data_IF_560844755958
#
_entry.id   IF_560844755958
#
_cell.length_a   1.000
_cell.length_b   1.000
_cell.length_c   1.000
_cell.angle_alpha   90.00
_cell.angle_beta   90.00
_cell.angle_gamma   90.00
#
_symmetry.space_group_name_H-M   'P 1'
#
loop_
_entity.id
_entity.type
_entity.pdbx_description
1 polymer ?
#
# COMPACT_ATOMS: atom_id res chain seq x y z
N UNK A 1 5.16 -12.28 11.78
CA UNK A 1 3.78 -11.78 11.35
C UNK A 1 3.13 -12.21 10.21
N UNK A 2 1.95 -12.81 10.18
CA UNK A 2 1.22 -13.17 8.95
C UNK A 2 0.16 -11.95 8.93
N UNK A 3 0.32 -11.26 7.05
CA UNK A 3 -0.82 -10.42 6.63
C UNK A 3 -1.39 -10.93 5.46
N UNK A 4 -2.86 -11.13 5.57
CA UNK A 4 -3.48 -11.42 4.60
C UNK A 4 -3.90 -9.92 3.87
N UNK A 5 -3.61 -9.83 2.59
CA UNK A 5 -3.85 -8.85 1.86
C UNK A 5 -5.40 -8.36 1.72
N UNK A 6 -5.82 -9.49 1.12
CA UNK A 6 -7.54 -9.52 1.31
C UNK A 6 -8.16 -9.06 2.74
N UNK A 7 -7.75 -9.00 4.15
CA UNK A 7 -7.79 -8.56 5.73
C UNK A 7 -7.81 -7.22 5.61
N UNK A 8 -6.49 -6.79 5.00
CA UNK A 8 -5.53 -5.14 4.68
C UNK A 8 -7.18 -4.39 3.51
N UNK A 9 -7.29 -5.07 2.86
CA UNK A 9 -8.27 -4.26 2.25
C UNK A 9 -9.32 -3.69 2.59
N UNK A 10 -10.04 -4.75 3.13
CA UNK A 10 -11.59 -5.13 3.77
C UNK A 10 -11.58 -3.86 5.11
N UNK A 11 -10.36 -4.29 6.07
CA UNK A 11 -10.49 -3.28 7.29
C UNK A 11 -9.26 -2.15 7.51
N UNK A 12 -8.92 -2.21 6.62
CA UNK A 12 -7.41 -1.07 6.66
C UNK A 12 -6.67 -1.30 7.75
N UNK A 13 -6.67 -2.47 8.66
CA UNK A 13 -5.44 -2.96 9.56
C UNK A 13 -4.55 -3.97 8.70
N UNK A 14 -3.42 -4.05 8.51
CA UNK A 14 -2.24 -4.24 8.30
C UNK A 14 -1.57 -5.44 9.24
N UNK A 15 -2.38 -6.61 9.74
CA UNK A 15 -2.32 -7.55 10.64
C UNK A 15 -2.31 -7.21 11.75
N UNK A 16 -1.53 -6.65 12.94
CA UNK A 16 -1.21 -6.41 14.18
C UNK A 16 -1.37 -4.71 13.90
N UNK A 17 -0.51 -4.61 13.12
CA UNK A 17 -0.23 -2.93 12.92
C UNK A 17 -1.74 -2.23 12.17
N UNK A 18 -1.38 -1.14 13.12
CA UNK A 18 -2.54 0.07 12.83
C UNK A 18 -1.81 1.37 12.69
N UNK A 19 -2.73 2.04 12.22
CA UNK A 19 -1.90 3.25 12.07
C UNK A 19 -2.17 4.26 13.22
N UNK A 20 -1.26 5.46 14.07
CA UNK A 20 -1.12 5.94 15.67
C UNK A 20 -0.16 5.03 16.33
N UNK A 21 0.11 3.80 16.14
CA UNK A 21 1.02 3.06 16.68
C UNK A 21 2.56 3.61 16.87
N UNK A 22 3.07 3.67 18.44
CA UNK A 22 4.69 4.19 18.26
C UNK A 22 5.21 3.16 17.81
N UNK A 23 6.46 3.82 17.50
CA UNK A 23 8.26 2.23 17.23
C UNK A 23 8.04 1.45 18.14
N UNK A 24 7.95 2.09 19.47
CA UNK A 24 7.97 1.07 20.63
C UNK A 24 6.89 0.43 20.67
N UNK A 25 5.83 0.61 20.50
CA UNK A 25 4.71 -0.73 20.46
C UNK A 25 4.48 -1.72 19.34
N UNK A 26 4.84 -1.47 18.03
CA UNK A 26 5.63 -2.25 16.86
C UNK A 26 6.54 -3.08 16.72
N UNK A 27 7.86 -2.56 18.13
CA UNK A 27 8.69 -3.37 18.37
C UNK A 27 8.43 -4.42 19.41
N UNK A 28 7.25 -4.40 20.45
CA UNK A 28 6.86 -5.20 21.17
C UNK A 28 6.33 -6.05 20.63
N UNK A 29 5.27 -5.65 19.28
CA UNK A 29 5.24 -7.25 18.88
C UNK A 29 6.07 -8.03 17.88
N UNK A 30 7.40 -7.40 18.65
CA UNK A 30 8.32 -8.53 17.84
C UNK A 30 9.02 -8.05 16.33
N UNK A 31 8.54 -6.70 15.85
CA UNK A 31 8.54 -6.77 14.90
C UNK A 31 9.94 -5.33 14.57
N UNK A 32 11.16 -5.30 14.49
CA UNK A 32 12.28 -4.81 14.21
C UNK A 32 12.18 -4.69 12.44
N UNK A 33 12.75 -3.27 12.00
CA UNK A 33 12.94 -3.23 10.82
C UNK A 33 13.81 -3.69 10.03
N UNK A 34 13.90 -4.33 8.51
CA UNK A 34 15.08 -4.88 8.26
C UNK A 34 16.45 -3.57 7.50
N UNK A 35 15.90 -2.65 7.28
CA UNK A 35 16.14 -1.21 7.31
C UNK A 35 15.75 0.00 8.04
N UNK A 36 16.94 0.53 8.21
CA UNK A 36 16.13 1.97 8.55
C UNK A 36 16.71 3.14 7.47
N UNK A 37 15.86 3.69 6.25
CA UNK A 37 15.94 4.19 5.53
C UNK A 37 16.88 6.03 5.73
N UNK A 38 17.77 5.99 5.08
CA UNK A 38 18.47 7.76 4.80
C UNK A 38 19.49 7.78 5.52
N UNK A 39 20.38 6.14 6.00
CA UNK A 39 21.80 6.38 6.87
C UNK A 39 20.84 6.90 8.52
N UNK A 40 19.86 6.71 8.44
CA UNK A 40 19.27 7.23 10.08
C UNK A 40 19.64 6.08 10.80
N UNK A 41 19.66 6.36 12.19
CA UNK A 41 19.08 4.95 12.78
C UNK A 41 17.71 5.24 13.32
N UNK A 42 17.37 3.67 14.31
CA UNK A 42 16.13 3.44 14.65
C UNK A 42 15.13 4.12 15.52
N UNK A 43 15.61 5.59 15.82
CA UNK A 43 15.13 6.32 16.69
C UNK A 43 14.60 7.73 16.02
N UNK A 44 15.38 8.06 14.75
CA UNK A 44 15.39 8.96 14.11
C UNK A 44 14.79 9.15 12.85
N UNK A 45 14.80 7.78 12.22
CA UNK A 45 14.25 7.45 10.48
C UNK A 45 12.65 7.69 10.36
N UNK A 46 12.58 8.67 9.72
CA UNK A 46 11.22 8.65 9.90
C UNK A 46 10.40 7.41 8.78
N UNK A 47 11.19 6.17 8.22
CA UNK A 47 11.02 5.52 7.51
C UNK A 47 11.48 4.25 7.75
N UNK A 48 10.75 3.49 7.42
CA UNK A 48 10.90 1.66 8.26
C UNK A 48 10.82 1.18 7.62
N UNK A 49 11.62 -0.49 6.91
CA UNK A 49 11.32 -1.15 5.78
C UNK A 49 11.25 -2.45 6.50
N UNK A 50 10.74 -3.27 5.93
CA UNK A 50 10.51 -4.86 6.09
C UNK A 50 10.42 -5.55 4.52
N UNK A 51 11.32 -5.95 4.04
CA UNK A 51 11.71 -6.21 2.87
C UNK A 51 11.34 -4.60 1.52
N UNK A 52 10.28 -4.83 1.27
CA UNK A 52 9.97 -3.53 0.03
C UNK A 52 8.77 -3.23 0.68
N UNK A 53 8.09 -3.45 1.91
CA UNK A 53 6.90 -2.50 2.70
C UNK A 53 7.88 -1.31 3.28
N UNK A 54 7.08 -0.49 2.79
CA UNK A 54 7.54 0.72 3.99
C UNK A 54 6.64 0.89 5.09
N UNK A 55 6.81 1.46 6.52
CA UNK A 55 5.94 1.71 7.32
C UNK A 55 6.21 3.45 7.80
N UNK A 56 6.10 4.57 7.66
CA UNK A 56 6.28 5.74 7.41
C UNK A 56 5.25 6.36 8.67
N UNK A 57 6.02 7.10 9.44
CA UNK A 57 6.22 7.85 10.53
C UNK A 57 6.13 8.98 10.95
N UNK A 58 4.93 10.36 11.72
CA UNK A 58 4.71 11.33 11.86
C UNK A 58 5.65 11.69 12.98
N UNK A 59 6.00 12.92 13.18
CA UNK A 59 6.64 12.92 14.20
C UNK A 59 8.14 12.14 14.59
N UNK A 60 8.58 11.53 13.53
CA UNK A 60 9.39 10.61 14.06
C UNK A 60 9.34 9.14 14.45
N UNK A 61 8.04 9.00 15.33
CA UNK A 61 7.31 8.67 16.16
C UNK A 61 6.48 7.67 15.90
N UNK A 62 4.94 8.20 15.74
CA UNK A 62 3.66 7.23 15.45
C UNK A 62 3.83 7.25 13.85
N UNK A 63 2.99 6.15 13.64
CA UNK A 63 2.85 5.33 12.21
C UNK A 63 1.44 6.24 11.53
N UNK A 64 2.42 6.62 10.53
CA UNK A 64 1.42 7.85 10.15
C UNK A 64 0.81 7.30 8.09
N UNK A 65 1.77 5.99 8.01
CA UNK A 65 0.97 5.51 6.80
C UNK A 65 2.15 4.07 6.48
N UNK A 66 1.80 3.09 5.52
CA UNK A 66 1.89 1.99 4.93
C UNK A 66 1.64 2.20 3.68
N UNK A 67 3.21 1.61 2.83
CA UNK A 67 3.04 2.01 2.03
C UNK A 67 4.20 0.58 1.24
N UNK A 68 3.64 0.50 -0.04
CA UNK A 68 4.40 -0.61 -0.90
C UNK A 68 4.10 -0.28 -2.86
N UNK A 69 5.19 -0.04 -3.31
CA UNK A 69 5.20 0.22 -4.82
C UNK A 69 6.25 -0.56 -5.36
N UNK A 70 6.39 -1.96 -4.68
CA UNK A 70 6.96 -3.55 -5.33
C UNK A 70 5.62 -4.24 -5.63
N UNK A 71 4.63 -3.84 -6.68
CA UNK A 71 3.46 -4.76 -6.86
C UNK A 71 3.53 -6.31 -7.51
N UNK A 72 4.80 -6.47 -8.22
CA UNK A 72 5.08 -7.88 -8.66
C UNK A 72 6.04 -8.67 -7.80
N UNK A 73 6.07 -7.98 -6.47
CA UNK A 73 6.88 -8.85 -5.64
C UNK A 73 7.35 -8.62 -4.27
N UNK A 74 5.48 -8.65 -4.02
CA UNK A 74 5.46 -7.89 -2.72
C UNK A 74 5.97 -8.27 -1.66
N UNK A 75 7.14 -8.23 -0.59
CA UNK A 75 7.50 -8.95 0.14
C UNK A 75 7.72 -7.92 1.76
N UNK A 76 7.63 -8.78 2.87
CA UNK A 76 7.68 -7.76 4.40
C UNK A 76 8.59 -8.40 4.92
N UNK A 77 10.04 -9.02 4.07
CA UNK A 77 10.77 -9.40 4.86
C UNK A 77 11.04 -10.51 5.57
N UNK A 78 11.64 -10.71 7.09
CA UNK A 78 12.08 -11.41 7.78
C UNK A 78 10.78 -11.57 9.02
N UNK A 79 9.86 -10.95 8.99
CA UNK A 79 9.57 -10.52 10.12
C UNK A 79 8.00 -10.38 9.80
N UNK A 80 7.58 -9.87 8.38
CA UNK A 80 6.36 -9.98 7.97
C UNK A 80 6.06 -10.88 6.97
N UNK A 81 5.17 -11.55 6.50
CA UNK A 81 4.63 -12.98 5.98
C UNK A 81 3.76 -12.24 4.90
N UNK A 82 3.52 -11.79 4.17
CA UNK A 82 2.70 -11.36 3.08
C UNK A 82 2.11 -12.35 2.62
N UNK A 83 0.58 -12.83 2.68
CA UNK A 83 -0.48 -13.56 1.77
C UNK A 83 -1.05 -13.08 0.58
N UNK A 84 -0.20 -12.66 -0.33
CA UNK A 84 -1.28 -12.17 -1.46
C UNK A 84 -1.38 -12.80 -2.23
N UNK A 85 -3.15 -12.51 -2.73
CA UNK A 85 -4.13 -13.45 -3.68
C UNK A 85 -4.33 -13.54 -4.67
N UNK A 86 -3.69 -12.53 -5.16
CA UNK A 86 -3.33 -11.54 -6.92
C UNK A 86 -2.08 -13.05 -7.78
N UNK A 87 -2.45 -13.22 -8.36
CA UNK A 87 -1.91 -14.43 -9.45
C UNK A 87 -1.26 -13.55 -10.14
N UNK A 88 -1.42 -11.99 -10.69
CA UNK A 88 -0.76 -11.70 -11.46
C UNK A 88 -0.90 -9.89 -10.92
N UNK A 89 -0.07 -8.90 -11.75
CA UNK A 89 -0.15 -7.34 -11.16
C UNK A 89 -2.03 -7.25 -11.66
N UNK A 90 -2.43 -6.75 -10.51
CA UNK A 90 -4.45 -6.58 -10.75
C UNK A 90 -3.99 -5.20 -11.50
N UNK A 91 -5.28 -4.57 -12.53
CA UNK A 91 -5.57 -4.20 -13.32
C UNK A 91 -6.13 -3.29 -12.31
N UNK A 92 -7.27 -1.92 -12.73
CA UNK A 92 -8.22 -1.04 -12.03
C UNK A 92 -9.44 -1.68 -12.16
N UNK A 93 -9.45 -2.60 -13.26
CA UNK A 93 -10.91 -3.71 -13.23
C UNK A 93 -10.81 -4.49 -12.21
N UNK A 94 -9.62 -5.36 -12.51
CA UNK A 94 -9.89 -6.33 -11.10
C UNK A 94 -10.17 -5.60 -9.65
N UNK A 95 -9.41 -5.00 -9.69
CA UNK A 95 -9.53 -3.90 -7.99
C UNK A 95 -10.85 -3.41 -8.37
N UNK A 96 -12.00 -2.76 -9.03
CA UNK A 96 -12.87 -2.27 -8.68
C UNK A 96 -13.82 -3.64 -9.13
N UNK A 97 -13.71 -4.84 -9.28
CA UNK A 97 -14.43 -5.72 -9.48
C UNK A 97 -14.37 -6.45 -8.02
N UNK A 98 -13.21 -6.83 -7.50
CA UNK A 98 -13.28 -6.79 -5.68
C UNK A 98 -13.47 -6.00 -5.00
N UNK A 99 -13.63 -4.87 -5.11
CA UNK A 99 -14.23 -4.00 -4.59
C UNK A 99 -15.50 -3.93 -4.27
N UNK A 100 -16.36 -4.39 -5.25
CA UNK A 100 -17.62 -4.33 -5.29
C UNK A 100 -18.09 -5.57 -5.14
N UNK A 101 -17.52 -6.65 -5.11
CA UNK A 101 -17.76 -8.14 -4.76
C UNK A 101 -17.68 -7.96 -3.06
N UNK A 102 -16.86 -7.23 -1.76
CA UNK A 102 -16.71 -6.77 -0.88
C UNK A 102 -17.60 -5.71 -0.30
N UNK A 103 -18.71 -5.10 -1.17
CA UNK A 103 -19.38 -3.90 -1.09
C UNK A 103 -18.16 -2.51 -0.37
N UNK A 104 -17.56 -2.50 -0.87
CA UNK A 104 -16.59 -0.97 -0.38
C UNK A 104 -16.52 -0.26 -1.22
N UNK A 105 -17.07 0.96 -0.88
CA UNK A 105 -17.10 2.67 -1.45
C UNK A 105 -16.18 2.68 -1.45
N UNK A 106 -15.54 3.99 -2.28
CA UNK A 106 -14.38 4.26 -3.05
C UNK A 106 -14.17 5.43 -3.33
N UNK A 107 -13.49 6.62 -3.50
CA UNK A 107 -13.11 8.29 -3.76
C UNK A 107 -12.42 7.69 -5.40
N UNK A 108 -12.66 7.80 -6.08
CA UNK A 108 -11.46 7.72 -7.37
C UNK A 108 -11.25 9.23 -8.11
N UNK A 109 -10.18 9.43 -7.99
CA UNK A 109 -9.27 10.95 -8.18
C UNK A 109 -8.15 10.50 -9.23
N UNK A 110 -7.90 11.07 -10.69
CA UNK A 110 -7.22 10.96 -11.68
C UNK A 110 -6.39 12.64 -11.15
N UNK A 111 -5.00 12.27 -11.37
CA UNK A 111 -4.12 13.53 -11.40
C UNK A 111 -4.04 14.23 -13.41
N UNK A 112 -3.29 15.02 -13.04
CA UNK A 112 -2.49 15.96 -14.51
C UNK A 112 -2.02 14.72 -15.10
N UNK A 113 -0.98 14.10 -14.44
CA UNK A 113 -0.15 12.85 -14.96
C UNK A 113 -0.62 11.89 -16.00
N UNK A 114 -2.61 11.41 -15.48
CA UNK A 114 -3.14 10.32 -15.44
C UNK A 114 -2.99 9.17 -14.44
N UNK A 115 -2.38 9.13 -13.63
CA UNK A 115 -2.66 8.24 -12.55
C UNK A 115 -3.57 8.43 -12.17
N UNK A 116 -4.19 6.92 -11.70
CA UNK A 116 -5.32 6.90 -10.88
C UNK A 116 -5.74 6.81 -9.09
N UNK A 117 -6.04 7.54 -8.62
CA UNK A 117 -6.05 6.95 -7.12
C UNK A 117 -7.21 6.44 -6.85
N UNK A 118 -7.13 5.28 -6.29
CA UNK A 118 -8.49 4.93 -4.95
C UNK A 118 -8.32 5.20 -3.79
N UNK A 119 -9.45 5.37 -3.12
CA UNK A 119 -9.17 5.60 -1.81
C UNK A 119 -10.64 5.16 -0.92
N UNK A 120 -10.52 4.29 0.14
CA UNK A 120 -11.71 3.49 0.29
C UNK A 120 -11.66 4.37 2.00
N UNK A 121 -13.12 4.15 2.44
CA UNK A 121 -13.31 4.95 3.94
C UNK A 121 -12.43 4.44 4.59
N UNK A 122 -11.84 3.17 4.92
CA UNK A 122 -10.76 2.96 5.88
C UNK A 122 -9.95 3.61 5.65
N UNK A 123 -9.56 4.13 4.50
CA UNK A 123 -7.93 4.77 4.22
C UNK A 123 -6.73 4.13 3.57
N UNK A 124 -7.33 3.02 3.15
CA UNK A 124 -6.46 1.83 2.26
C UNK A 124 -6.80 2.79 0.72
N UNK A 125 -5.37 2.75 0.71
CA UNK A 125 -5.62 3.27 -0.84
C UNK A 125 -4.74 2.19 -2.34
N UNK A 126 -5.26 2.95 -3.12
CA UNK A 126 -4.60 1.93 -4.64
C UNK A 126 -3.82 3.32 -5.74
N UNK A 127 -3.21 3.01 -6.01
CA UNK A 127 -2.41 3.47 -7.29
C UNK A 127 -2.28 2.86 -8.53
N UNK A 128 -2.52 3.56 -9.90
CA UNK A 128 -2.65 3.03 -10.69
C UNK A 128 -2.00 3.85 -12.17
N UNK A 129 -1.44 2.98 -12.90
CA UNK A 129 -0.90 3.93 -14.05
C UNK A 129 -1.33 3.36 -15.24
N UNK A 130 -1.13 4.03 -16.52
CA UNK A 130 -1.14 3.08 -17.47
C UNK A 130 -0.19 2.55 -18.26
N UNK A 131 -0.07 1.09 -18.91
CA UNK A 131 1.17 0.93 -19.46
C UNK A 131 1.26 1.09 -20.68
N UNK A 132 0.14 2.30 -21.11
CA UNK A 132 0.49 3.05 -22.44
C UNK A 132 1.27 4.26 -22.32
N UNK A 133 2.30 4.66 -23.00
CA UNK A 133 3.10 5.88 -23.02
C UNK A 133 1.71 6.51 -23.93
N UNK A 134 0.85 7.73 -23.74
CA UNK A 134 -0.33 8.30 -24.31
C UNK A 134 -0.11 9.61 -23.15
N UNK A 135 0.00 10.46 -25.03
CA UNK A 135 -0.51 11.97 -24.32
C UNK A 135 -1.94 12.20 -23.87
N UNK A 136 -1.98 13.51 -22.92
CA UNK A 136 -2.61 13.93 -22.30
C UNK A 136 -4.26 13.56 -23.05
N UNK A 137 -4.25 13.75 -24.32
CA UNK A 137 -5.10 13.36 -25.66
C UNK A 137 -6.23 12.44 -25.76
N UNK A 138 -5.58 11.10 -25.02
CA UNK A 138 -6.41 9.79 -25.66
C UNK A 138 -6.10 8.97 -24.25
N UNK A 139 -6.70 9.79 -23.44
CA UNK A 139 -7.04 8.90 -22.20
C UNK A 139 -8.41 8.39 -22.45
N UNK A 140 -8.28 7.28 -23.25
CA UNK A 140 -9.34 6.22 -23.20
C UNK A 140 -9.52 6.18 -21.47
N UNK A 141 -10.95 5.65 -20.55
CA UNK A 141 -11.11 5.35 -19.27
C UNK A 141 -11.24 3.89 -19.54
N UNK A 142 -10.15 3.10 -20.46
CA UNK A 142 -10.60 1.71 -20.42
C UNK A 142 -9.69 1.10 -18.98
N UNK A 143 -10.47 0.46 -18.39
CA UNK A 143 -10.22 0.40 -16.87
C UNK A 143 -9.12 -0.92 -16.90
N UNK A 144 -9.10 -1.73 -17.57
CA UNK A 144 -8.23 -2.81 -18.29
C UNK A 144 -6.84 -2.42 -18.59
N UNK A 145 -6.33 -1.17 -19.01
CA UNK A 145 -4.90 -0.41 -19.26
C UNK A 145 -4.37 0.53 -18.25
N UNK A 146 -4.89 0.45 -16.98
CA UNK A 146 -4.71 0.97 -15.99
C UNK A 146 -3.62 -0.55 -14.94
N UNK A 147 -2.72 -0.49 -14.90
CA UNK A 147 -1.92 -1.42 -13.69
C UNK A 147 -1.64 -0.62 -12.73
N UNK A 148 -2.21 -1.82 -11.19
CA UNK A 148 -1.41 -1.54 -9.90
C UNK A 148 0.04 -1.26 -9.94
N UNK A 149 0.47 0.08 -9.35
CA UNK A 149 1.53 0.21 -9.06
C UNK A 149 1.82 1.11 -8.02
N UNK A 150 0.88 0.84 -6.96
CA UNK A 150 1.02 1.18 -5.46
C UNK A 150 0.21 0.64 -4.55
N UNK A 151 -0.05 0.44 -3.18
CA UNK A 151 -1.27 0.47 -2.53
C UNK A 151 -0.31 0.72 -1.18
N UNK A 152 -1.24 1.01 -0.14
CA UNK A 152 -0.96 1.53 1.21
C UNK A 152 -2.24 2.05 2.33
N UNK A 153 -1.90 2.83 3.11
CA UNK A 153 -2.95 3.42 3.83
C UNK A 153 -2.14 4.24 4.62
N UNK A 154 -3.02 5.63 4.97
CA UNK A 154 -2.52 7.41 5.22
C UNK A 154 -4.15 7.53 6.06
#
# INVERSE_FOLDING_TARGET
MIVYLSDFIRTGVFGKIRLGLRKDEIEALGLTPDMWLNKMNKETSPIWRYGNLELHFDDRKHLSGIFNDYIHDIQGGNRITIVNHWKKVPTLSDILEELNRIEKDYTKQTNEYGTITLELLNRVYFMFESEQENTVETKKEDPNLYSLVAFGTK
#
